data_IF_248275331269
#
_entry.id   IF_248275331269
#
_cell.length_a   1.000
_cell.length_b   1.000
_cell.length_c   1.000
_cell.angle_alpha   90.00
_cell.angle_beta   90.00
_cell.angle_gamma   90.00
#
_symmetry.space_group_name_H-M   'P 1'
#
loop_
_entity.id
_entity.type
_entity.pdbx_description
1 polymer ?
#
# COMPACT_ATOMS: atom_id res chain seq x y z
N UNK A 1 -15.27 7.23 -12.66
CA UNK A 1 -14.96 5.42 -12.62
C UNK A 1 -16.35 4.50 -12.33
N UNK A 2 -17.22 4.67 -12.78
CA UNK A 2 -18.28 3.65 -12.54
C UNK A 2 -18.91 3.10 -13.87
N UNK A 3 -18.73 3.69 -15.17
CA UNK A 3 -19.24 3.74 -16.39
C UNK A 3 -18.51 2.71 -17.41
N UNK A 4 -17.56 1.71 -16.96
CA UNK A 4 -16.82 0.73 -17.45
C UNK A 4 -16.83 -0.26 -15.90
N UNK A 5 -17.59 -1.33 -16.57
CA UNK A 5 -17.06 -2.99 -15.96
C UNK A 5 -15.77 -3.47 -16.00
N UNK A 6 -15.00 -2.19 -16.46
CA UNK A 6 -13.54 -3.39 -16.48
C UNK A 6 -12.39 -2.13 -16.19
N UNK A 7 -11.63 -2.90 -14.99
CA UNK A 7 -10.73 -2.14 -14.82
C UNK A 7 -9.63 -1.09 -15.51
N UNK A 8 -9.66 -0.10 -15.34
CA UNK A 8 -8.27 0.43 -16.30
C UNK A 8 -6.91 -0.14 -16.50
N UNK A 9 -6.31 -0.33 -17.49
CA UNK A 9 -4.97 -0.82 -17.71
C UNK A 9 -4.36 -0.48 -16.65
N UNK A 10 -4.20 0.77 -15.98
CA UNK A 10 -3.46 1.09 -15.23
C UNK A 10 -3.87 0.56 -13.89
N UNK A 11 -4.81 -0.04 -13.15
CA UNK A 11 -5.18 -0.70 -12.45
C UNK A 11 -4.69 -2.09 -12.60
N UNK A 12 -4.81 -2.70 -13.27
CA UNK A 12 -4.58 -3.85 -13.91
C UNK A 12 -2.77 -4.18 -13.69
N UNK A 13 -2.16 -3.19 -14.33
CA UNK A 13 -0.83 -3.31 -14.08
C UNK A 13 -0.45 -3.25 -12.50
N UNK A 14 -0.65 -2.59 -11.49
CA UNK A 14 -0.38 -2.19 -10.31
C UNK A 14 -0.96 -3.36 -9.44
N UNK A 15 -1.97 -4.12 -9.95
CA UNK A 15 -1.98 -5.36 -8.78
C UNK A 15 -1.77 -6.52 -9.06
N UNK A 16 -0.92 -6.47 -10.85
CA UNK A 16 -0.15 -7.52 -11.46
C UNK A 16 1.35 -7.39 -10.30
N UNK A 17 1.72 -6.13 -10.31
CA UNK A 17 3.12 -6.04 -9.66
C UNK A 17 2.91 -6.46 -8.29
N UNK A 18 1.49 -5.90 -7.68
CA UNK A 18 1.49 -6.29 -6.40
C UNK A 18 1.29 -7.47 -5.69
N UNK A 19 0.55 -8.64 -6.58
CA UNK A 19 0.26 -9.99 -6.63
C UNK A 19 1.69 -10.16 -7.04
N UNK A 20 2.97 -9.89 -7.75
CA UNK A 20 4.10 -10.67 -7.92
C UNK A 20 4.72 -10.80 -6.66
N UNK A 21 5.03 -9.48 -6.22
CA UNK A 21 5.16 -9.19 -4.88
C UNK A 21 5.43 -9.87 -3.80
N UNK A 22 3.76 -10.80 -3.72
CA UNK A 22 3.81 -11.43 -2.73
C UNK A 22 3.92 -13.20 -2.80
N UNK A 23 3.99 -13.42 -4.12
CA UNK A 23 4.07 -14.80 -4.53
C UNK A 23 5.74 -14.80 -4.86
N UNK A 24 6.52 -13.94 -5.30
CA UNK A 24 7.49 -13.74 -4.88
C UNK A 24 8.06 -14.37 -3.55
N UNK A 25 7.72 -13.45 -2.65
CA UNK A 25 8.47 -13.71 -1.59
C UNK A 25 7.96 -14.40 -0.24
N UNK A 26 6.73 -15.19 -0.81
CA UNK A 26 6.53 -16.43 0.06
C UNK A 26 6.47 -17.93 -0.78
N UNK A 27 6.71 -17.60 -1.96
CA UNK A 27 7.19 -19.24 -2.64
C UNK A 27 8.35 -18.73 -3.51
N UNK A 28 9.35 -18.79 -3.23
CA UNK A 28 10.62 -18.20 -3.80
C UNK A 28 11.04 -18.95 -4.85
N UNK A 29 11.18 -20.28 -4.81
CA UNK A 29 11.14 -21.57 -5.25
C UNK A 29 10.20 -21.79 -6.37
N UNK A 30 9.28 -21.75 -6.37
CA UNK A 30 8.60 -21.14 -7.36
C UNK A 30 8.48 -20.53 -8.48
N UNK A 31 8.34 -18.91 -8.22
CA UNK A 31 9.07 -18.34 -8.90
C UNK A 31 9.83 -18.78 -9.93
N UNK A 32 11.16 -18.85 -9.15
CA UNK A 32 11.85 -19.51 -10.11
C UNK A 32 11.91 -20.32 -10.72
N UNK A 33 11.13 -21.80 -10.95
CA UNK A 33 10.57 -22.72 -11.70
C UNK A 33 9.60 -21.73 -12.84
N UNK A 34 9.08 -20.92 -12.00
CA UNK A 34 7.58 -20.20 -13.36
C UNK A 34 8.36 -19.14 -14.48
N UNK A 35 9.98 -18.40 -14.16
CA UNK A 35 10.10 -17.81 -14.95
C UNK A 35 10.73 -19.18 -16.12
N UNK A 36 10.96 -20.08 -16.27
CA UNK A 36 11.30 -21.56 -17.57
C UNK A 36 9.86 -21.59 -17.87
N UNK A 37 8.80 -20.73 -17.62
CA UNK A 37 7.50 -21.60 -18.31
C UNK A 37 7.25 -20.97 -19.24
N UNK A 38 6.93 -21.49 -21.00
CA UNK A 38 6.76 -20.35 -21.12
C UNK A 38 5.27 -19.89 -22.10
N UNK A 39 4.45 -19.43 -21.23
CA UNK A 39 3.14 -19.14 -21.30
C UNK A 39 3.08 -17.56 -20.69
N UNK A 40 1.98 -17.14 -21.70
CA UNK A 40 2.28 -15.60 -21.89
C UNK A 40 1.48 -14.68 -20.66
N UNK A 41 0.73 -15.57 -20.28
CA UNK A 41 0.07 -14.66 -18.81
C UNK A 41 1.44 -14.92 -17.52
N UNK A 42 1.83 -16.06 -17.63
CA UNK A 42 3.45 -16.29 -16.44
C UNK A 42 3.86 -14.98 -16.89
N UNK A 43 4.79 -14.75 -18.07
CA UNK A 43 5.75 -13.91 -18.22
C UNK A 43 5.05 -12.48 -17.86
N UNK A 44 3.91 -12.47 -18.71
CA UNK A 44 3.48 -11.16 -17.98
C UNK A 44 3.22 -11.00 -16.69
N UNK A 45 2.76 -11.97 -15.59
CA UNK A 45 3.77 -11.60 -13.81
C UNK A 45 4.69 -11.18 -13.85
N UNK A 46 5.62 -11.96 -14.58
CA UNK A 46 6.72 -11.93 -13.72
C UNK A 46 7.57 -10.28 -14.51
N UNK A 47 7.31 -10.49 -15.46
CA UNK A 47 7.81 -9.06 -16.01
C UNK A 47 6.97 -7.78 -15.82
N UNK A 48 5.68 -8.20 -14.47
CA UNK A 48 5.29 -6.62 -14.27
C UNK A 48 5.98 -5.36 -13.47
N UNK A 49 7.08 -5.98 -13.28
CA UNK A 49 8.34 -4.88 -13.09
C UNK A 49 8.25 -3.60 -14.02
N UNK A 50 8.33 -4.71 -15.67
CA UNK A 50 8.36 -3.14 -16.46
C UNK A 50 7.66 -2.31 -16.90
N UNK A 51 6.55 -3.07 -16.30
CA UNK A 51 4.85 -1.94 -16.41
C UNK A 51 5.17 -0.77 -15.62
N UNK A 52 5.12 -1.48 -14.27
CA UNK A 52 5.21 -0.20 -13.17
C UNK A 52 6.46 0.79 -13.51
N UNK A 53 7.42 0.88 -13.96
CA UNK A 53 8.53 1.47 -14.38
C UNK A 53 8.14 1.88 -15.55
N UNK A 54 7.63 1.70 -16.53
CA UNK A 54 6.82 2.83 -17.48
C UNK A 54 6.15 3.74 -16.90
N UNK A 55 5.25 3.08 -15.92
CA UNK A 55 4.26 4.35 -15.69
C UNK A 55 5.57 5.20 -14.93
N UNK A 56 6.04 5.54 -13.98
CA UNK A 56 6.54 5.66 -12.84
C UNK A 56 7.51 6.72 -14.11
N UNK A 57 8.41 6.07 -14.84
CA UNK A 57 8.72 7.58 -15.91
C UNK A 57 8.06 8.21 -16.50
N UNK A 58 6.65 7.62 -16.85
CA UNK A 58 6.08 8.49 -17.90
C UNK A 58 5.23 9.80 -16.31
N UNK A 59 5.30 9.61 -15.49
CA UNK A 59 5.04 10.41 -14.19
C UNK A 59 6.11 11.72 -13.77
N UNK A 60 7.44 11.22 -13.96
CA UNK A 60 8.36 11.80 -13.44
C UNK A 60 8.35 12.76 -14.58
N UNK A 61 8.66 12.20 -15.79
CA UNK A 61 8.78 13.04 -16.89
C UNK A 61 8.02 14.44 -17.06
N UNK A 62 6.30 13.94 -16.54
CA UNK A 62 5.16 14.76 -16.34
C UNK A 62 5.43 15.94 -15.22
N UNK A 63 6.17 15.19 -14.05
CA UNK A 63 6.41 15.90 -12.78
C UNK A 63 7.83 17.03 -13.21
N UNK A 64 8.71 16.55 -14.38
CA UNK A 64 9.60 17.50 -14.64
C UNK A 64 9.08 19.00 -15.84
N UNK A 65 8.34 18.19 -16.81
CA UNK A 65 7.52 19.21 -17.65
C UNK A 65 6.19 20.70 -16.81
N UNK A 66 5.67 19.92 -16.07
CA UNK A 66 5.23 20.54 -14.99
C UNK A 66 5.69 22.10 -14.49
N UNK A 67 6.97 21.81 -14.17
CA UNK A 67 8.29 22.79 -13.43
C UNK A 67 8.15 22.94 -12.11
N UNK A 68 8.86 23.74 -11.24
CA UNK A 68 8.75 23.34 -10.07
C UNK A 68 7.39 23.69 -9.05
N UNK A 69 6.28 25.02 -9.84
CA UNK A 69 5.16 25.20 -9.48
C UNK A 69 3.72 24.17 -9.17
N UNK A 70 3.85 23.27 -9.67
CA UNK A 70 3.36 22.16 -9.59
C UNK A 70 3.83 21.27 -8.18
N UNK A 71 2.76 21.44 -7.30
CA UNK A 71 3.33 21.01 -5.78
C UNK A 71 2.92 19.63 -5.71
N UNK A 72 3.57 18.26 -5.97
CA UNK A 72 3.21 17.43 -6.12
C UNK A 72 4.56 16.76 -5.35
N UNK A 73 4.97 15.37 -4.93
CA UNK A 73 5.90 15.08 -4.00
C UNK A 73 6.83 14.61 -4.83
N UNK A 74 6.71 14.14 -6.47
CA UNK A 74 7.38 13.86 -7.63
C UNK A 74 8.29 15.22 -7.84
N UNK A 75 7.81 16.61 -8.29
CA UNK A 75 8.22 17.45 -8.64
C UNK A 75 9.22 17.99 -7.26
N UNK A 76 9.18 17.72 -5.97
CA UNK A 76 10.05 18.06 -4.70
C UNK A 76 11.32 16.92 -5.00
N UNK A 77 10.85 15.77 -5.37
CA UNK A 77 12.02 15.21 -4.94
C UNK A 77 13.19 15.37 -5.89
N UNK A 78 12.29 15.48 -7.67
CA UNK A 78 13.51 16.17 -8.84
C UNK A 78 14.30 17.20 -7.98
N UNK A 79 13.67 18.18 -7.53
CA UNK A 79 14.28 19.39 -6.75
C UNK A 79 15.10 19.43 -5.74
N UNK A 80 15.08 18.37 -4.79
CA UNK A 80 15.98 18.16 -4.32
C UNK A 80 17.15 17.10 -4.71
N UNK A 81 16.88 16.39 -5.63
CA UNK A 81 18.05 15.45 -6.20
C UNK A 81 19.09 16.85 -6.68
N UNK A 82 18.28 17.53 -6.91
CA UNK A 82 19.29 18.09 -7.65
C UNK A 82 19.94 19.63 -7.25
N UNK A 83 20.12 19.66 -5.53
CA UNK A 83 20.57 19.96 -4.87
C UNK A 83 22.24 19.21 -3.75
N UNK A 84 21.82 17.89 -4.13
CA UNK A 84 22.96 16.96 -3.93
C UNK A 84 24.22 16.69 -4.40
N UNK A 85 25.39 16.73 -4.39
CA UNK A 85 26.18 16.22 -4.61
C UNK A 85 26.94 15.01 -5.34
N UNK A 86 25.91 13.78 -4.69
CA UNK A 86 25.80 12.76 -5.20
C UNK A 86 24.30 12.54 -5.87
N UNK A 87 23.73 13.08 -6.83
CA UNK A 87 22.44 12.29 -7.56
C UNK A 87 22.05 11.48 -8.06
N UNK A 88 20.81 10.97 -7.74
CA UNK A 88 20.27 10.31 -8.18
C UNK A 88 19.78 9.74 -10.07
N UNK A 89 20.04 8.78 -9.91
CA UNK A 89 19.53 8.75 -11.60
C UNK A 89 18.35 8.82 -11.95
N UNK A 90 17.72 9.48 -13.01
CA UNK A 90 16.29 8.97 -13.85
C UNK A 90 15.97 8.36 -13.52
N UNK A 91 16.50 6.91 -13.16
CA UNK A 91 16.03 5.87 -13.29
C UNK A 91 15.75 5.34 -11.60
N UNK A 92 16.58 5.83 -10.56
CA UNK A 92 16.19 5.20 -9.31
C UNK A 92 14.81 6.57 -8.93
N UNK A 93 14.67 7.86 -9.49
CA UNK A 93 13.83 8.26 -9.14
C UNK A 93 12.40 8.07 -9.66
N UNK A 94 12.57 7.29 -10.93
CA UNK A 94 11.26 7.13 -11.52
C UNK A 94 10.84 5.43 -10.63
N UNK A 95 12.18 4.63 -10.24
CA UNK A 95 12.11 3.71 -9.56
C UNK A 95 11.00 3.93 -8.12
N UNK A 96 11.40 5.18 -7.41
CA UNK A 96 10.71 4.92 -5.96
C UNK A 96 9.40 5.66 -6.42
N UNK A 97 8.90 6.70 -7.29
CA UNK A 97 8.02 7.21 -7.48
C UNK A 97 6.98 5.96 -8.25
N UNK A 98 7.47 4.72 -8.95
CA UNK A 98 6.53 3.49 -8.97
C UNK A 98 6.17 2.89 -7.57
N UNK A 99 7.49 2.98 -6.35
CA UNK A 99 6.99 2.25 -5.33
C UNK A 99 5.68 3.45 -4.85
N UNK A 100 6.18 4.51 -4.32
CA UNK A 100 4.55 5.16 -4.04
C UNK A 100 3.30 5.08 -4.86
N UNK A 101 3.51 5.23 -6.20
CA UNK A 101 1.94 4.70 -6.50
C UNK A 101 1.33 3.35 -6.53
N UNK A 102 2.60 2.30 -6.58
CA UNK A 102 1.94 1.41 -5.88
C UNK A 102 1.55 0.76 -4.97
N UNK A 103 2.18 1.27 -3.78
CA UNK A 103 2.20 1.54 -2.39
C UNK A 103 0.51 2.70 -1.81
N UNK A 104 1.05 3.31 -2.38
CA UNK A 104 -0.38 4.38 -2.42
C UNK A 104 -1.91 4.20 -2.96
N UNK A 105 -1.87 3.63 -3.88
CA UNK A 105 -2.98 3.33 -4.99
C UNK A 105 -3.92 2.33 -4.81
N UNK A 106 -3.61 0.84 -4.61
CA UNK A 106 -4.37 -0.52 -4.24
C UNK A 106 -4.40 -0.30 -2.89
N UNK A 107 -3.35 0.05 -1.54
CA UNK A 107 -4.20 0.11 -0.45
C UNK A 107 -5.27 1.11 -0.12
N UNK A 108 -5.39 2.33 -0.09
CA UNK A 108 -6.32 3.15 -0.50
C UNK A 108 -7.35 2.76 -0.53
N UNK A 109 -7.08 2.18 -1.82
CA UNK A 109 -8.78 1.84 -2.48
C UNK A 109 -9.36 0.38 -1.91
N UNK A 110 -8.32 -0.33 -1.29
CA UNK A 110 -9.09 -1.34 -1.08
C UNK A 110 -9.76 -0.82 0.71
N UNK A 111 -8.74 -0.13 1.26
CA UNK A 111 -9.55 0.43 2.49
C UNK A 111 -10.71 1.26 2.83
N UNK A 112 -11.17 2.01 1.74
CA UNK A 112 -12.01 3.12 1.41
C UNK A 112 -13.18 2.46 0.68
N UNK A 113 -12.48 1.46 0.27
CA UNK A 113 -13.93 0.35 -0.36
C UNK A 113 -14.64 -0.56 0.85
N UNK A 114 -13.95 -0.90 1.94
CA UNK A 114 -14.19 -1.68 2.76
C UNK A 114 -15.10 -0.50 3.96
N UNK A 115 -14.30 -0.04 4.37
CA UNK A 115 -15.00 1.48 5.13
C UNK A 115 -16.11 2.03 4.77
N UNK A 116 -16.42 1.85 3.24
CA UNK A 116 -17.83 2.24 2.81
C UNK A 116 -18.37 1.47 3.38
N UNK A 117 -17.92 0.12 2.69
CA UNK A 117 -18.89 -1.09 3.04
C UNK A 117 -19.22 -1.47 4.74
N UNK A 118 -18.15 -0.93 5.61
CA UNK A 118 -18.27 -1.18 7.15
C UNK A 118 -19.45 -0.11 7.63
N UNK A 119 -19.67 1.05 7.38
CA UNK A 119 -20.40 2.06 7.44
C UNK A 119 -22.04 1.60 7.20
N UNK A 120 -21.64 1.30 5.59
CA UNK A 120 -23.28 1.26 5.56
C UNK A 120 -24.01 -0.24 6.09
N UNK A 121 -22.85 -0.59 6.10
CA UNK A 121 -23.70 -2.55 6.72
C UNK A 121 -23.81 -2.17 8.15
N UNK A 122 -23.51 -1.16 8.45
CA UNK A 122 -24.08 -0.73 10.19
C UNK A 122 -24.50 0.13 10.73
N UNK A 123 -26.27 0.32 10.30
CA UNK A 123 -26.67 2.30 10.42
C UNK A 123 -26.83 2.94 11.73
N UNK A 124 -26.21 2.17 13.03
CA UNK A 124 -25.81 2.84 14.11
C UNK A 124 -24.30 3.36 13.94
N UNK A 125 -23.30 2.63 13.10
CA UNK A 125 -21.89 3.57 12.92
C UNK A 125 -22.50 4.61 11.87
N UNK A 126 -22.97 4.53 10.75
CA UNK A 126 -23.30 5.63 10.16
C UNK A 126 -24.07 6.09 10.46
N UNK A 127 -25.14 6.64 11.27
CA UNK A 127 -25.51 7.59 11.80
C UNK A 127 -25.24 8.92 13.23
N UNK A 128 -24.26 7.30 14.20
CA UNK A 128 -22.76 8.16 14.62
C UNK A 128 -22.19 9.62 13.91
N UNK A 129 -21.38 8.98 12.82
CA UNK A 129 -20.45 8.94 12.21
C UNK A 129 -21.14 10.44 11.09
N UNK A 130 -22.02 10.57 10.77
CA UNK A 130 -22.51 11.43 9.83
C UNK A 130 -23.29 12.72 11.12
N UNK A 131 -23.28 12.19 12.28
CA UNK A 131 -23.81 13.17 13.25
C UNK A 131 -22.64 13.97 13.75
N UNK A 132 -21.32 13.33 13.90
CA UNK A 132 -20.15 13.67 14.21
C UNK A 132 -19.73 14.91 12.89
N UNK A 133 -19.50 14.28 11.94
CA UNK A 133 -18.96 14.97 10.49
C UNK A 133 -19.80 15.77 10.52
N UNK A 134 -21.20 16.42 10.74
CA UNK A 134 -22.27 17.70 10.66
C UNK A 134 -21.88 18.71 11.49
N UNK A 135 -21.14 18.50 12.56
CA UNK A 135 -20.41 19.38 13.63
C UNK A 135 -19.26 20.32 12.56
N UNK A 136 -18.91 20.13 11.46
CA UNK A 136 -17.59 20.76 10.67
C UNK A 136 -18.32 22.18 10.22
N UNK A 137 -17.60 22.84 10.12
CA UNK A 137 -18.00 24.08 9.18
C UNK A 137 -18.03 23.74 7.87
N UNK A 138 -18.38 24.32 7.05
CA UNK A 138 -18.46 24.40 5.33
C UNK A 138 -16.75 24.60 4.94
N UNK A 139 -16.32 25.43 5.57
CA UNK A 139 -14.54 25.98 5.32
C UNK A 139 -13.70 24.94 6.08
N UNK A 140 -13.68 23.82 6.62
CA UNK A 140 -13.62 22.88 6.88
C UNK A 140 -11.95 22.46 6.57
N UNK A 141 -10.47 22.23 7.11
CA UNK A 141 -9.39 21.54 7.04
C UNK A 141 -9.45 20.27 6.69
N UNK A 142 -8.25 19.42 6.34
CA UNK A 142 -7.82 18.50 6.78
C UNK A 142 -7.49 17.94 8.35
N UNK A 143 -6.63 19.17 8.65
CA UNK A 143 -6.97 19.10 10.41
C UNK A 143 -7.96 18.94 11.16
N UNK A 144 -8.51 19.66 10.31
CA UNK A 144 -9.97 19.53 11.77
C UNK A 144 -10.88 18.06 11.22
N UNK A 145 -10.63 17.61 10.13
CA UNK A 145 -11.28 15.61 9.85
C UNK A 145 -10.13 15.01 10.87
N UNK A 146 -9.15 15.31 11.35
CA UNK A 146 -8.35 14.39 12.26
C UNK A 146 -8.64 14.48 13.67
N UNK A 147 -9.26 15.73 14.14
CA UNK A 147 -9.82 15.90 15.43
C UNK A 147 -10.64 15.29 15.24
N UNK A 148 -11.41 14.59 14.30
CA UNK A 148 -12.76 13.96 14.53
C UNK A 148 -12.72 12.43 15.33
N UNK A 149 -13.05 12.11 16.35
CA UNK A 149 -12.44 10.99 17.28
C UNK A 149 -12.94 9.67 16.67
N UNK A 150 -14.26 10.16 16.65
CA UNK A 150 -15.27 9.15 15.86
C UNK A 150 -14.65 8.59 14.33
N UNK A 151 -14.65 9.57 13.61
CA UNK A 151 -13.97 9.01 11.72
C UNK A 151 -13.07 8.15 12.21
N UNK A 152 -11.63 9.08 13.33
CA UNK A 152 -10.70 8.27 13.49
C UNK A 152 -11.04 6.28 13.89
N UNK A 153 -11.56 7.02 14.58
CA UNK A 153 -12.22 5.17 14.93
C UNK A 153 -12.72 4.05 14.12
N UNK A 154 -13.50 4.28 13.10
CA UNK A 154 -14.53 4.26 11.94
C UNK A 154 -13.51 3.47 10.91
N UNK A 155 -11.86 4.60 10.88
CA UNK A 155 -10.45 4.38 9.95
C UNK A 155 -9.97 3.53 10.42
N UNK A 156 -9.73 3.48 11.74
CA UNK A 156 -8.80 2.53 12.58
C UNK A 156 -9.21 0.96 12.63
N UNK A 157 -10.83 1.20 12.90
CA UNK A 157 -11.30 -0.13 13.19
C UNK A 157 -11.58 -1.10 11.84
N UNK A 158 -12.00 0.13 10.56
CA UNK A 158 -12.04 -0.78 8.98
C UNK A 158 -10.60 -1.47 8.34
N UNK A 159 -9.27 -0.49 9.35
CA UNK A 159 -8.36 -1.26 8.86
C UNK A 159 -7.31 -2.25 10.06
N UNK A 160 -8.11 -2.34 10.79
CA UNK A 160 -8.23 -3.66 11.89
C UNK A 160 -8.79 -5.04 11.03
N UNK A 161 -10.02 -4.38 11.39
CA UNK A 161 -10.55 -5.66 10.28
C UNK A 161 -10.65 -6.37 9.22
N UNK A 162 -10.22 -5.05 8.05
CA UNK A 162 -9.99 -4.99 6.56
C UNK A 162 -9.24 -4.67 5.83
N UNK A 163 -7.59 -4.88 6.93
CA UNK A 163 -6.21 -5.33 6.82
C UNK A 163 -6.01 -4.93 4.97
N UNK A 164 -5.60 -3.76 4.18
CA UNK A 164 -5.76 -3.76 3.23
C UNK A 164 -3.97 -4.75 2.75
N UNK A 165 -3.19 -4.74 3.50
CA UNK A 165 -2.41 -6.01 3.81
C UNK A 165 -2.31 -6.76 4.71
N UNK A 166 -3.19 -8.28 4.51
CA UNK A 166 -3.30 -8.72 5.62
C UNK A 166 -2.19 -10.23 5.71
N UNK A 167 -1.30 -10.00 4.49
CA UNK A 167 -0.94 -10.97 4.60
C UNK A 167 1.05 -10.96 5.52
N UNK A 168 1.40 -11.73 5.26
CA UNK A 168 3.25 -11.87 5.57
C UNK A 168 3.88 -10.31 5.41
N UNK A 169 4.60 -9.75 6.20
CA UNK A 169 5.57 -9.26 6.08
C UNK A 169 6.98 -9.25 6.52
N UNK A 170 7.78 -10.07 5.77
CA UNK A 170 9.00 -10.73 6.07
C UNK A 170 10.06 -10.22 6.02
N UNK A 171 10.98 -10.16 7.11
CA UNK A 171 12.01 -10.20 7.51
C UNK A 171 13.38 -11.05 7.36
N UNK A 172 14.21 -11.07 6.98
CA UNK A 172 15.61 -11.77 7.11
C UNK A 172 16.42 -11.56 8.31
N UNK A 173 16.84 -11.86 9.09
CA UNK A 173 17.25 -12.16 10.89
C UNK A 173 18.53 -11.91 9.46
N UNK A 174 19.29 -10.42 10.43
CA UNK A 174 20.42 -9.99 10.26
C UNK A 174 21.95 -11.58 10.73
N UNK A 175 22.70 -10.74 10.71
CA UNK A 175 24.32 -11.70 10.68
C UNK A 175 24.18 -11.60 12.01
N UNK A 176 24.56 -12.46 12.49
CA UNK A 176 24.63 -13.06 14.26
C UNK A 176 23.66 -13.18 14.89
N UNK A 177 22.34 -13.43 14.07
CA UNK A 177 21.50 -13.62 14.65
C UNK A 177 20.73 -12.71 16.02
N UNK A 178 19.12 -12.82 16.45
CA UNK A 178 18.32 -11.65 16.80
C UNK A 178 17.72 -12.98 18.11
N UNK A 179 17.71 -12.11 19.11
CA UNK A 179 16.88 -12.28 20.27
C UNK A 179 15.69 -11.87 19.87
N UNK A 180 14.33 -12.49 20.04
CA UNK A 180 12.78 -12.50 19.99
C UNK A 180 12.04 -12.66 20.89
N UNK A 181 11.40 -11.71 22.31
CA UNK A 181 10.91 -12.16 23.21
C UNK A 181 11.45 -13.70 24.02
N UNK A 182 12.67 -13.29 24.30
CA UNK A 182 13.30 -14.36 25.01
C UNK A 182 13.86 -15.47 24.05
N UNK A 183 13.42 -15.55 22.79
CA UNK A 183 14.03 -16.57 22.02
C UNK A 183 15.32 -16.20 21.19
N UNK A 184 16.15 -17.17 21.02
CA UNK A 184 17.32 -16.81 19.70
C UNK A 184 16.89 -17.11 18.41
N UNK A 185 16.91 -16.48 17.56
CA UNK A 185 16.52 -16.21 15.67
C UNK A 185 17.69 -16.53 15.18
N UNK A 186 18.62 -17.81 14.80
CA UNK A 186 19.56 -17.88 14.07
C UNK A 186 19.90 -16.62 12.77
N UNK A 187 20.77 -16.55 12.40
CA UNK A 187 20.98 -15.43 11.33
C UNK A 187 20.42 -16.23 10.29
N UNK A 188 19.88 -15.39 8.84
CA UNK A 188 19.33 -16.03 7.56
C UNK A 188 17.81 -16.85 7.70
N UNK A 189 17.48 -17.04 9.26
CA UNK A 189 15.74 -17.29 8.85
C UNK A 189 15.09 -16.06 8.86
N UNK A 190 13.91 -15.88 8.07
CA UNK A 190 12.91 -15.41 7.66
C UNK A 190 11.99 -15.34 8.76
N UNK A 191 11.36 -13.90 9.56
CA UNK A 191 10.33 -13.87 10.15
C UNK A 191 9.72 -13.28 9.45
N UNK A 192 8.16 -13.15 10.41
CA UNK A 192 6.86 -12.30 9.08
C UNK A 192 6.01 -12.18 10.49
N UNK A 193 5.55 -10.84 10.10
CA UNK A 193 4.46 -10.75 11.34
C UNK A 193 3.24 -10.45 10.00
N UNK A 194 2.06 -10.79 10.42
CA UNK A 194 0.84 -11.06 9.90
C UNK A 194 -0.36 -10.04 10.55
N UNK A 195 -0.68 -9.18 9.58
CA UNK A 195 -1.27 -8.01 10.25
C UNK A 195 -2.62 -8.93 10.28
N UNK A 196 -3.84 -9.78 9.59
CA UNK A 196 -5.12 -10.22 9.97
C UNK A 196 -4.92 -11.56 10.98
N UNK A 197 -3.69 -11.56 11.80
CA UNK A 197 -4.28 -12.75 12.88
C UNK A 197 -3.99 -12.21 13.91
N UNK A 198 -2.86 -10.71 13.78
CA UNK A 198 -2.55 -10.08 14.92
C UNK A 198 -4.19 -9.16 15.17
N UNK A 199 -4.26 -8.61 14.33
CA UNK A 199 -5.14 -7.79 14.51
C UNK A 199 -7.03 -8.73 14.87
N UNK A 200 -6.66 -9.73 15.08
CA UNK A 200 -7.80 -10.83 15.50
C UNK A 200 -7.03 -11.87 16.42
N UNK A 201 -6.44 -11.23 17.21
CA UNK A 201 -6.03 -12.04 18.68
C UNK A 201 -6.78 -11.71 19.89
N UNK A 202 -7.76 -12.73 20.22
CA UNK A 202 -8.46 -12.32 21.20
C UNK A 202 -8.04 -11.51 22.65
N UNK A 203 -6.65 -11.74 22.88
CA UNK A 203 -5.99 -11.34 24.13
C UNK A 203 -5.94 -9.69 24.06
N UNK A 204 -5.68 -8.96 22.43
CA UNK A 204 -5.45 -7.74 22.10
C UNK A 204 -6.88 -7.19 22.05
N UNK A 205 -7.67 -7.79 21.24
CA UNK A 205 -8.80 -7.52 20.86
C UNK A 205 -10.10 -7.94 21.35
N UNK A 206 -10.79 -7.81 22.65
CA UNK A 206 -12.25 -8.77 22.91
C UNK A 206 -12.95 -8.29 21.94
N UNK A 207 -13.61 -9.46 21.30
CA UNK A 207 -14.58 -9.66 20.11
C UNK A 207 -13.84 -9.01 18.60
N UNK A 208 -12.75 -9.76 18.44
CA UNK A 208 -11.73 -9.88 17.04
C UNK A 208 -12.72 -9.67 15.50
N UNK A 209 -14.02 -10.75 15.81
CA UNK A 209 -14.67 -10.46 14.64
C UNK A 209 -15.85 -9.88 14.27
N UNK A 210 -15.72 -8.74 15.38
CA UNK A 210 -16.86 -7.63 14.95
C UNK A 210 -16.59 -6.64 14.83
#
# INVERSE_FOLDING_TARGET
>A
MLNLEKKTEHMQKIEDAAKFGLISSELPLLCNILRWVPMKAVRDLVNSDEKVQTLAEETMRQAQRSGIGATNIFSKLIAENEKDCESYTDYQLAFEAGGFIVAGSGTTAVSLTYLVWAVLSNPAVQAKLEAEVKTLQPSYTDSDLEQLPYLSAVIEETLRVYSAAPGALPRTVPAGGATLAGYFVPEGITVSTQAYTLHRDAIAYPEPNQ
#
